data_IF_917536665893
#
_entry.id   IF_917536665893
#
_cell.length_a   1.000
_cell.length_b   1.000
_cell.length_c   1.000
_cell.angle_alpha   90.00
_cell.angle_beta   90.00
_cell.angle_gamma   90.00
#
_symmetry.space_group_name_H-M   'P 1'
#
loop_
_entity.id
_entity.type
_entity.pdbx_description
1 polymer ?
#
# COMPACT_ATOMS: atom_id res chain seq x y z
N UNK A 1 -8.44 -3.86 -17.38
CA UNK A 1 -8.43 -3.02 -16.26
C UNK A 1 -9.29 -3.60 -15.60
N UNK A 2 -9.30 -4.90 -14.43
CA UNK A 2 -9.79 -4.77 -13.49
C UNK A 2 -9.89 -4.05 -12.76
N UNK A 3 -10.81 -2.80 -12.17
CA UNK A 3 -11.28 -1.88 -11.10
C UNK A 3 -11.65 -2.53 -9.72
N UNK A 4 -10.62 -3.69 -9.29
CA UNK A 4 -11.02 -3.97 -8.24
C UNK A 4 -10.95 -3.29 -6.54
N UNK A 5 -12.51 -3.07 -5.73
CA UNK A 5 -12.53 -2.52 -4.95
C UNK A 5 -11.56 -2.58 -3.96
N UNK A 6 -10.09 -2.80 -3.55
CA UNK A 6 -9.29 -3.32 -2.31
C UNK A 6 -9.87 -2.95 -1.42
N UNK A 7 -10.56 -1.72 -0.57
CA UNK A 7 -10.56 -1.10 0.18
C UNK A 7 -12.15 -2.33 0.57
N UNK A 8 -12.70 -2.67 0.04
CA UNK A 8 -13.55 -3.88 0.60
C UNK A 8 -12.88 -5.04 0.05
N UNK A 9 -11.70 -5.75 -0.64
CA UNK A 9 -11.57 -6.46 -0.53
C UNK A 9 -9.67 -6.44 -0.67
N UNK A 10 -9.45 -6.95 0.80
CA UNK A 10 -8.20 -6.57 1.17
C UNK A 10 -7.35 -7.43 0.50
N UNK A 11 -6.08 -7.14 0.40
CA UNK A 11 -4.84 -7.82 -1.00
C UNK A 11 -4.19 -8.58 0.49
N UNK A 12 -3.78 -9.80 -0.13
CA UNK A 12 -3.07 -10.94 0.52
C UNK A 12 -1.38 -10.16 0.92
N UNK A 13 -1.01 -11.33 1.58
CA UNK A 13 0.31 -10.92 2.48
C UNK A 13 1.17 -11.34 0.69
N UNK A 14 0.70 -12.39 0.12
CA UNK A 14 1.09 -12.91 -1.10
C UNK A 14 1.29 -11.99 -2.40
N UNK A 15 0.13 -11.20 -2.63
CA UNK A 15 0.01 -10.36 -3.09
C UNK A 15 0.64 -8.55 -3.05
N UNK A 16 0.43 -8.44 -1.70
CA UNK A 16 1.77 -7.59 -1.58
C UNK A 16 3.08 -7.82 -1.30
N UNK A 17 3.45 -8.90 -0.92
CA UNK A 17 4.76 -9.35 -1.17
C UNK A 17 5.30 -9.42 -2.69
N UNK A 18 4.56 -9.39 -3.68
CA UNK A 18 4.13 -9.51 -4.96
C UNK A 18 4.60 -7.78 -5.39
N UNK A 19 4.33 -6.74 -4.87
CA UNK A 19 3.32 -5.54 -5.30
C UNK A 19 4.51 -4.57 -4.43
N UNK A 20 4.85 -4.83 -3.14
CA UNK A 20 5.15 -3.84 -2.41
C UNK A 20 7.08 -3.67 -2.83
N UNK A 21 7.46 -2.53 -2.91
CA UNK A 21 8.87 -2.19 -3.16
C UNK A 21 9.51 -2.61 -2.07
N UNK A 22 11.26 -2.19 -1.93
CA UNK A 22 11.79 -2.20 -0.84
C UNK A 22 11.71 -1.13 0.17
N UNK A 23 11.17 -0.26 -0.03
CA UNK A 23 10.72 0.82 1.10
C UNK A 23 9.38 0.79 0.54
N UNK A 24 8.76 0.11 1.71
CA UNK A 24 7.31 0.33 1.63
C UNK A 24 6.52 1.43 2.63
N UNK A 25 7.28 2.35 3.06
CA UNK A 25 7.42 3.44 4.07
C UNK A 25 6.11 4.60 3.06
N UNK A 26 6.45 5.15 1.92
CA UNK A 26 5.47 5.76 1.33
C UNK A 26 4.14 5.70 0.80
N UNK A 27 3.98 4.03 0.68
CA UNK A 27 2.66 3.31 0.80
C UNK A 27 1.90 3.39 1.73
N UNK A 28 2.40 3.75 3.09
CA UNK A 28 1.57 3.66 4.12
C UNK A 28 1.16 5.26 4.46
N UNK A 29 -0.12 4.99 4.99
CA UNK A 29 -0.84 6.42 5.51
C UNK A 29 -0.32 6.92 6.59
N UNK A 30 0.42 7.73 6.74
CA UNK A 30 0.54 8.58 8.16
C UNK A 30 -0.56 8.97 8.71
N UNK A 31 -1.89 9.33 8.21
CA UNK A 31 -2.84 9.59 9.08
C UNK A 31 -3.49 8.61 9.64
N UNK A 32 -2.94 7.12 9.34
CA UNK A 32 -3.54 5.91 10.08
C UNK A 32 -3.51 6.08 11.53
N UNK A 33 -4.16 5.19 12.41
CA UNK A 33 -3.60 5.24 14.10
C UNK A 33 -2.79 4.32 14.04
N UNK A 34 -2.98 3.19 13.35
CA UNK A 34 -1.61 2.46 13.69
C UNK A 34 -0.53 2.75 13.25
N UNK A 35 -0.61 3.77 12.29
CA UNK A 35 0.98 4.13 11.86
C UNK A 35 1.87 5.34 12.80
N UNK A 36 1.40 5.96 13.88
CA UNK A 36 1.58 6.84 14.59
C UNK A 36 1.78 5.55 15.78
N UNK A 37 0.40 4.68 16.27
CA UNK A 37 0.97 4.09 17.55
C UNK A 37 2.58 3.25 17.31
N UNK A 38 2.49 2.67 16.15
CA UNK A 38 3.75 1.80 15.48
C UNK A 38 4.87 2.91 15.60
N UNK A 39 4.83 3.82 15.51
CA UNK A 39 5.68 4.79 15.25
C UNK A 39 6.80 5.13 13.94
N UNK A 40 5.71 4.50 12.75
CA UNK A 40 6.47 4.03 11.54
C UNK A 40 6.90 5.29 10.96
N UNK A 41 6.91 6.61 11.54
CA UNK A 41 7.32 7.90 10.80
C UNK A 41 8.72 7.70 11.10
N UNK A 42 9.15 6.81 12.35
CA UNK A 42 11.01 7.20 12.87
C UNK A 42 10.99 5.79 12.36
N UNK A 43 10.52 4.79 12.49
CA UNK A 43 10.71 3.45 12.18
C UNK A 43 10.23 2.86 10.67
N UNK A 44 11.08 3.02 10.12
CA UNK A 44 11.10 2.35 8.34
C UNK A 44 10.77 0.93 8.34
N UNK A 45 9.97 0.69 8.30
CA UNK A 45 9.84 -0.73 8.19
C UNK A 45 10.16 -1.48 7.24
N UNK A 46 10.46 -3.17 6.97
CA UNK A 46 11.01 -3.85 5.96
C UNK A 46 9.89 -4.08 5.30
N UNK A 47 10.22 -4.60 3.99
CA UNK A 47 9.06 -4.82 3.16
C UNK A 47 8.12 -6.38 4.16
N UNK A 48 8.53 -7.37 4.24
CA UNK A 48 7.63 -8.27 5.44
C UNK A 48 7.36 -7.87 6.30
N UNK A 49 7.62 -6.93 7.10
CA UNK A 49 7.19 -6.42 8.47
C UNK A 49 5.98 -5.20 7.52
N UNK A 50 5.97 -4.44 6.47
CA UNK A 50 4.73 -3.56 6.41
C UNK A 50 3.94 -4.85 5.71
N UNK A 51 3.86 -5.84 4.84
CA UNK A 51 3.42 -6.57 4.53
C UNK A 51 2.08 -7.39 5.85
N UNK A 52 3.20 -7.73 6.60
CA UNK A 52 2.38 -8.10 8.06
C UNK A 52 1.42 -6.99 8.51
N UNK A 53 1.99 -5.89 8.57
CA UNK A 53 1.21 -4.56 9.09
C UNK A 53 0.05 -4.55 8.34
N UNK A 54 -0.06 -4.30 7.30
CA UNK A 54 -0.92 -4.21 6.03
C UNK A 54 -1.98 -5.26 6.31
N UNK A 55 -1.59 -6.52 6.00
CA UNK A 55 -2.37 -7.42 6.58
C UNK A 55 -3.51 -8.01 7.88
N UNK A 56 -2.85 -6.93 8.50
CA UNK A 56 -3.15 -7.26 10.15
C UNK A 56 -4.10 -5.44 9.96
N UNK A 57 -3.91 -4.84 8.85
CA UNK A 57 -4.94 -3.93 8.92
C UNK A 57 -4.78 -3.03 7.92
N UNK A 58 -5.77 -3.49 6.84
CA UNK A 58 -5.56 -2.68 5.70
C UNK A 58 -5.53 -1.05 5.75
N UNK A 59 -6.26 -0.79 6.66
CA UNK A 59 -6.03 0.64 6.88
C UNK A 59 -4.99 1.30 7.16
N UNK A 60 -3.91 0.53 7.38
CA UNK A 60 -2.74 1.11 7.21
C UNK A 60 -2.03 1.76 5.56
N UNK A 61 -2.81 1.02 4.75
CA UNK A 61 -2.36 1.75 3.58
C UNK A 61 -2.69 2.85 2.87
N UNK A 62 -2.59 3.56 2.62
CA UNK A 62 -2.73 4.66 1.45
C UNK A 62 -4.05 4.58 0.62
N UNK A 63 -5.04 5.15 0.56
CA UNK A 63 -6.17 4.64 -0.33
C UNK A 63 -6.09 6.31 -1.15
N UNK A 64 -7.21 6.31 -2.55
CA UNK A 64 -7.96 4.67 -3.21
C UNK A 64 -6.24 3.85 -3.73
N UNK A 65 -6.70 2.36 -4.27
CA UNK A 65 -5.74 1.54 -3.75
C UNK A 65 -5.88 1.26 -6.20
N UNK A 66 -4.91 1.38 -6.63
CA UNK A 66 -4.83 0.74 -8.42
C UNK A 66 -4.05 -0.46 -8.27
N UNK A 67 -4.28 -1.55 -8.48
CA UNK A 67 -3.84 -2.17 -8.89
C UNK A 67 -3.23 -2.91 -10.34
N UNK A 68 -2.79 -2.74 -10.84
CA UNK A 68 -2.27 -3.26 -12.53
C UNK A 68 -1.39 -4.15 -12.93
N UNK A 69 -1.21 -4.88 -14.10
CA UNK A 69 -0.21 -6.09 -13.89
C UNK A 69 0.99 -5.88 -14.27
N UNK A 70 1.80 -4.17 -14.10
CA UNK A 70 2.61 -3.73 -14.20
C UNK A 70 3.34 -3.68 -12.66
N UNK A 71 2.26 -3.31 -11.73
CA UNK A 71 2.54 -2.87 -10.53
C UNK A 71 1.41 -2.08 -9.59
N UNK A 72 1.30 -1.46 -8.80
CA UNK A 72 0.48 -1.01 -7.93
C UNK A 72 0.65 0.94 -7.32
N UNK A 73 -0.53 1.21 -7.23
CA UNK A 73 -0.42 2.51 -6.48
C UNK A 73 -1.16 2.36 -5.37
N UNK A 74 -0.99 2.97 -4.29
CA UNK A 74 -1.22 3.54 -3.19
C UNK A 74 -1.36 5.12 -2.49
N UNK A 75 -3.03 4.77 -2.74
CA UNK A 75 -2.95 6.98 -2.63
C UNK A 75 -2.96 7.39 -4.15
N UNK A 76 -3.35 8.47 -4.14
CA UNK A 76 -3.47 9.43 -5.00
C UNK A 76 -2.18 10.35 -5.14
N UNK A 77 -1.78 9.30 -6.49
CA UNK A 77 -0.86 9.75 -6.91
C UNK A 77 -0.32 10.72 -8.22
N UNK A 78 -1.04 11.49 -8.53
CA UNK A 78 -0.93 11.54 -10.15
C UNK A 78 -0.17 11.54 -11.43
N UNK A 79 1.07 11.29 -10.89
CA UNK A 79 2.27 11.28 -11.64
C UNK A 79 2.46 9.39 -12.22
N UNK A 80 1.98 8.57 -10.84
CA UNK A 80 1.85 7.01 -10.99
C UNK A 80 0.58 6.81 -11.92
N UNK A 81 -0.72 7.79 -11.87
CA UNK A 81 -1.59 7.55 -12.53
C UNK A 81 -1.64 7.78 -14.02
N UNK A 82 -0.85 8.59 -14.71
CA UNK A 82 -0.45 9.30 -15.72
C UNK A 82 0.32 7.93 -16.51
N UNK A 83 1.31 7.87 -15.36
CA UNK A 83 2.48 6.68 -15.79
C UNK A 83 2.09 5.44 -16.23
N UNK A 84 0.45 5.17 -15.66
CA UNK A 84 -0.49 3.91 -15.83
C UNK A 84 -1.26 3.53 -17.15
N UNK A 85 -1.24 5.20 -17.84
CA UNK A 85 -2.92 5.27 -17.95
C UNK A 85 -2.07 5.87 -20.06
N UNK A 86 -0.80 6.19 -19.94
CA UNK A 86 0.03 6.41 -21.21
C UNK A 86 0.44 5.33 -22.09
#
# INVERSE_FOLDING_TARGET
>A
MEVRNYAKTPLTAEELGGLLPANPTPYLGNKSPKYKELGLKDRQPSKAEAVGLIVADNNLLKRPLLVHDRGFIAGFDEAAYRALKG
#
